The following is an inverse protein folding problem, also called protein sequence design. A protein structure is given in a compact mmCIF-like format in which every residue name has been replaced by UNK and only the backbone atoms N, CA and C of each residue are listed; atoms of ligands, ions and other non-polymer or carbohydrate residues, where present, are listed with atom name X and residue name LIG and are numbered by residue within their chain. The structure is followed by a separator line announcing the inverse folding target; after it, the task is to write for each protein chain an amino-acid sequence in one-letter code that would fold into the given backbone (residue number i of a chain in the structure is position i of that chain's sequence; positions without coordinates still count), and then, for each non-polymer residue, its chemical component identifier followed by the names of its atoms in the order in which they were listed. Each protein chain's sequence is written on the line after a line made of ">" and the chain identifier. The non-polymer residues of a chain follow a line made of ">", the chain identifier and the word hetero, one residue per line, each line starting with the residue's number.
data_IF_183403448559
#
_entry.id   IF_183403448559
#
_cell.length_a   1.000
_cell.length_b   1.000
_cell.length_c   1.000
_cell.angle_alpha   90.00
_cell.angle_beta   90.00
_cell.angle_gamma   90.00
#
_symmetry.space_group_name_H-M   'P 1'
#
loop_
_entity.id
_entity.type
_entity.pdbx_description
1 polymer ?
#
# COMPACT_ATOMS: atom_id res chain seq x y z
N UNK A 1 22.19 19.16 -21.61
CA UNK A 1 21.67 19.78 -20.35
C UNK A 1 19.94 18.96 -20.26
N UNK A 2 19.59 17.83 -20.85
CA UNK A 2 18.33 17.03 -20.87
C UNK A 2 18.89 15.78 -19.82
N UNK A 3 20.22 15.29 -19.70
CA UNK A 3 20.18 14.20 -19.55
C UNK A 3 19.63 14.51 -17.55
N UNK A 4 20.39 14.96 -16.97
CA UNK A 4 19.80 15.37 -15.78
C UNK A 4 18.41 15.03 -15.40
N UNK A 5 17.73 16.05 -15.87
CA UNK A 5 15.75 15.86 -16.06
C UNK A 5 15.35 14.47 -16.65
N UNK A 6 16.07 13.50 -17.20
CA UNK A 6 15.95 12.15 -17.82
C UNK A 6 16.06 11.60 -16.81
N UNK A 7 17.13 11.75 -15.84
CA UNK A 7 17.29 10.77 -14.61
C UNK A 7 16.80 11.05 -13.57
N UNK A 8 16.18 12.03 -13.17
CA UNK A 8 15.50 12.64 -12.39
C UNK A 8 13.93 11.49 -12.61
N UNK A 9 13.17 11.86 -13.36
CA UNK A 9 12.34 11.19 -14.33
C UNK A 9 12.26 9.58 -14.17
N UNK A 10 13.35 8.87 -14.22
CA UNK A 10 13.62 7.87 -14.00
C UNK A 10 13.97 7.78 -12.82
N UNK A 11 14.06 8.63 -11.93
CA UNK A 11 14.09 7.95 -10.60
C UNK A 11 12.96 7.89 -9.72
N UNK A 12 11.74 8.85 -10.40
CA UNK A 12 10.58 8.90 -10.13
C UNK A 12 9.78 7.84 -9.76
N UNK A 13 9.73 7.52 -11.24
CA UNK A 13 9.14 6.56 -11.98
C UNK A 13 9.40 5.52 -10.81
N UNK A 14 10.48 5.09 -10.70
CA UNK A 14 11.23 3.40 -9.92
C UNK A 14 10.30 3.80 -8.73
N UNK A 15 10.75 5.02 -8.19
CA UNK A 15 9.81 5.10 -6.84
C UNK A 15 8.26 4.79 -6.59
N UNK A 16 7.50 5.17 -7.41
CA UNK A 16 6.50 5.32 -7.75
C UNK A 16 6.22 3.22 -8.19
N UNK A 17 6.67 2.71 -8.59
CA UNK A 17 6.35 1.29 -9.44
C UNK A 17 6.59 0.50 -8.21
N UNK A 18 7.72 1.26 -7.15
CA UNK A 18 8.54 0.35 -5.87
C UNK A 18 7.28 0.61 -4.93
N UNK A 19 6.79 1.95 -4.71
CA UNK A 19 5.38 2.11 -3.63
C UNK A 19 4.51 1.25 -4.20
N UNK A 20 3.54 1.17 -5.61
CA UNK A 20 2.46 0.41 -5.81
C UNK A 20 2.70 -1.25 -5.80
N UNK A 21 4.09 -1.66 -5.69
CA UNK A 21 4.47 -3.09 -5.46
C UNK A 21 3.95 -3.19 -3.58
N UNK A 22 4.41 -2.71 -2.99
CA UNK A 22 4.52 -2.59 -1.37
C UNK A 22 3.25 -2.41 -0.83
N UNK A 23 2.22 -1.49 -1.89
CA UNK A 23 0.47 -1.13 -1.39
C UNK A 23 -0.01 -2.54 -1.93
N UNK A 24 0.31 -3.12 -2.82
CA UNK A 24 -0.15 -4.36 -3.23
C UNK A 24 -0.10 -5.55 -2.45
N UNK A 25 1.23 -5.25 -1.87
CA UNK A 25 1.44 -6.85 -0.79
C UNK A 25 1.20 -6.49 0.47
N UNK A 26 0.84 -5.34 0.87
CA UNK A 26 0.00 -4.83 2.15
C UNK A 26 -1.66 -5.20 2.09
N UNK A 27 -2.18 -4.57 0.74
CA UNK A 27 -3.67 -4.87 0.68
C UNK A 27 -3.51 -6.84 0.58
N UNK A 28 -2.86 -7.17 -0.17
CA UNK A 28 -3.22 -9.02 0.33
C UNK A 28 -2.86 -9.62 1.90
N UNK A 29 -2.00 -9.04 2.53
CA UNK A 29 -1.68 -9.23 3.61
C UNK A 29 -2.97 -8.90 4.78
N UNK A 30 -3.09 -7.56 4.48
CA UNK A 30 -4.27 -7.00 5.54
C UNK A 30 -5.77 -8.10 4.85
N UNK A 31 -6.13 -7.95 3.81
CA UNK A 31 -7.21 -9.38 3.58
C UNK A 31 -6.74 -10.56 4.12
N UNK A 32 -6.07 -11.40 4.19
CA UNK A 32 -5.57 -12.43 4.42
C UNK A 32 -5.58 -12.50 6.47
N UNK A 33 -5.00 -11.33 6.74
CA UNK A 33 -5.05 -11.21 8.29
C UNK A 33 -6.36 -10.59 8.74
N UNK A 34 -7.13 -9.99 8.16
CA UNK A 34 -8.80 -9.97 8.13
C UNK A 34 -9.52 -10.81 8.04
N UNK A 35 -9.27 -11.46 7.19
CA UNK A 35 -9.98 -12.84 7.04
C UNK A 35 -9.89 -13.79 8.13
N UNK A 36 -8.67 -14.25 8.43
CA UNK A 36 -8.55 -15.21 9.94
C UNK A 36 -9.27 -14.48 10.78
N UNK A 37 -9.12 -12.95 11.44
CA UNK A 37 -9.94 -12.76 12.51
C UNK A 37 -11.27 -12.54 12.13
N UNK A 38 -11.87 -13.29 11.06
CA UNK A 38 -13.73 -12.59 10.57
C UNK A 38 -14.03 -11.46 10.75
N UNK A 39 -13.39 -10.50 10.67
CA UNK A 39 -13.36 -8.93 10.02
C UNK A 39 -13.79 -8.86 8.64
N UNK A 40 -14.51 -7.85 8.07
CA UNK A 40 -14.90 -7.34 6.88
C UNK A 40 -13.22 -7.28 6.02
N UNK A 41 -12.94 -8.21 5.52
CA UNK A 41 -11.51 -8.33 4.96
C UNK A 41 -11.49 -7.44 3.56
N UNK A 42 -12.59 -7.29 2.76
CA UNK A 42 -12.80 -6.77 1.55
C UNK A 42 -12.88 -5.02 2.03
N UNK A 43 -13.68 -4.98 2.74
CA UNK A 43 -13.54 -3.05 3.34
C UNK A 43 -12.00 -2.56 4.30
N UNK A 44 -11.19 -4.10 4.75
CA UNK A 44 -9.74 -3.35 5.39
C UNK A 44 -8.94 -3.47 4.15
N UNK A 45 -8.94 -4.38 3.61
CA UNK A 45 -8.05 -4.01 2.19
C UNK A 45 -8.13 -2.65 1.43
N UNK A 46 -9.59 -2.61 1.24
CA UNK A 46 -10.18 -0.92 0.31
C UNK A 46 -9.73 -0.02 1.01
N UNK A 47 -9.64 -0.03 2.06
CA UNK A 47 -9.39 1.06 3.08
C UNK A 47 -8.26 1.77 2.65
N UNK A 48 -7.05 0.32 3.04
CA UNK A 48 -4.98 0.12 3.75
C UNK A 48 -4.80 0.76 2.14
N UNK A 49 -5.73 0.10 1.05
CA UNK A 49 -5.20 0.51 -0.41
C UNK A 49 -5.90 2.19 -0.80
N UNK A 50 -6.25 2.55 -0.29
CA UNK A 50 -6.93 4.13 -0.94
C UNK A 50 -6.76 5.02 0.39
N UNK A 51 -5.84 4.89 1.74
CA UNK A 51 -5.47 5.66 2.41
C UNK A 51 -3.77 5.60 2.52
N UNK A 52 -3.54 4.24 2.02
CA UNK A 52 -1.87 3.70 2.44
C UNK A 52 -1.50 3.61 3.82
N UNK A 53 -0.48 4.55 4.43
CA UNK A 53 -0.25 4.28 5.74
C UNK A 53 -1.02 4.45 6.76
N UNK A 54 -1.62 5.38 6.48
CA UNK A 54 -3.00 6.08 7.34
C UNK A 54 -3.92 4.83 7.69
N UNK A 55 -4.41 4.05 6.86
CA UNK A 55 -5.42 2.61 6.66
C UNK A 55 -4.80 1.68 7.19
N UNK A 56 -3.64 1.48 7.06
CA UNK A 56 -2.54 0.13 7.76
C UNK A 56 -2.69 0.62 9.10
N UNK A 57 -2.43 1.55 9.54
CA UNK A 57 -2.55 2.34 11.11
C UNK A 57 -3.26 2.04 11.91
N UNK A 58 -4.26 2.64 11.29
CA UNK A 58 -5.95 2.28 11.97
C UNK A 58 -6.07 0.52 12.15
N UNK A 59 -5.62 -0.39 10.72
CA UNK A 59 -6.28 -1.92 10.98
C UNK A 59 -4.87 -2.31 12.25
N UNK A 60 -3.80 -1.90 11.15
CA UNK A 60 -3.35 -2.68 13.10
C UNK A 60 -3.46 -2.13 14.63
N UNK A 61 -4.19 -0.91 15.15
CA UNK A 61 -5.24 -0.79 15.88
C UNK A 61 -5.88 -1.09 16.17
N UNK A 62 -7.04 -1.61 15.09
CA UNK A 62 -8.89 -2.03 15.51
C UNK A 62 -8.34 -4.17 15.64
N UNK A 63 -7.55 -4.45 14.77
CA UNK A 63 -7.50 -5.75 14.45
C UNK A 63 -7.30 -6.33 15.85
N UNK A 64 -7.60 -6.03 17.15
CA UNK A 64 -7.39 -6.89 17.96
C UNK A 64 -8.75 -8.24 17.98
#
# INVERSE_FOLDING_TARGET
>A
MLLPLQLFGLGLYLVVVLWCIVAIILAVWVYSDAEKRGMEAALWMIIVLLTGIIGLIIYLIVRE
#
